data_IF_955114069012
#
_entry.id   IF_955114069012
#
_cell.length_a   1.000
_cell.length_b   1.000
_cell.length_c   1.000
_cell.angle_alpha   90.00
_cell.angle_beta   90.00
_cell.angle_gamma   90.00
#
_symmetry.space_group_name_H-M   'P 1'
#
loop_
_entity.id
_entity.type
_entity.pdbx_description
1 polymer ?
#
# COMPACT_ATOMS: atom_id res chain seq x y z
N UNK A 1 24.34 11.90 3.21
CA UNK A 1 24.25 12.13 1.75
C UNK A 1 24.06 10.77 1.29
N UNK A 2 22.44 10.65 0.53
CA UNK A 2 22.15 9.67 0.65
C UNK A 2 22.66 8.67 -0.60
N UNK A 3 22.99 7.87 -1.21
CA UNK A 3 23.66 7.29 -2.29
C UNK A 3 22.40 6.71 -2.89
N UNK A 4 21.44 7.27 -3.40
CA UNK A 4 20.89 7.04 -4.76
C UNK A 4 21.41 7.53 -5.86
N UNK A 5 22.31 7.20 -7.20
CA UNK A 5 22.60 7.38 -7.77
C UNK A 5 22.29 8.10 -9.28
N UNK A 6 22.10 9.74 -8.50
CA UNK A 6 21.02 10.44 -9.11
C UNK A 6 19.78 10.53 -9.56
N UNK A 7 19.25 9.34 -9.02
CA UNK A 7 17.95 8.53 -9.36
C UNK A 7 16.94 9.04 -8.49
N UNK A 8 15.70 9.80 -8.61
CA UNK A 8 14.64 9.33 -7.93
C UNK A 8 13.80 8.53 -7.12
N UNK A 9 13.91 8.23 -5.65
CA UNK A 9 13.71 7.93 -4.83
C UNK A 9 11.89 7.50 -4.47
N UNK A 10 11.30 6.36 -5.21
CA UNK A 10 9.92 5.74 -5.11
C UNK A 10 9.63 5.29 -3.70
N UNK A 11 8.25 5.60 -3.32
CA UNK A 11 7.98 4.67 -2.34
C UNK A 11 6.70 4.44 -2.56
N UNK A 12 5.59 3.12 -2.09
CA UNK A 12 4.40 2.95 -2.05
C UNK A 12 3.67 2.96 -0.65
N UNK A 13 2.63 3.74 -0.68
CA UNK A 13 1.82 3.48 0.18
C UNK A 13 0.35 3.13 0.18
N UNK A 14 0.04 2.06 0.41
CA UNK A 14 -1.41 1.62 0.09
C UNK A 14 -2.22 1.84 1.53
N UNK A 15 -3.18 0.81 1.50
CA UNK A 15 -4.02 0.43 2.60
C UNK A 15 -5.82 0.68 2.29
N UNK A 16 -6.61 -0.17 2.54
CA UNK A 16 -7.96 -0.07 2.54
C UNK A 16 -8.26 0.90 3.61
N UNK A 17 -7.95 1.54 4.67
CA UNK A 17 -7.96 2.11 5.34
C UNK A 17 -7.29 3.70 5.66
N UNK A 18 -8.66 4.30 4.54
CA UNK A 18 -8.23 5.22 4.14
C UNK A 18 -7.73 6.94 4.81
N UNK A 19 -7.97 6.99 6.00
CA UNK A 19 -7.31 7.88 6.80
C UNK A 19 -6.01 7.35 7.39
N UNK A 20 -5.80 6.40 7.42
CA UNK A 20 -3.93 6.09 7.71
C UNK A 20 -3.65 5.83 7.03
N UNK A 21 -4.31 5.68 5.52
CA UNK A 21 -3.01 5.71 4.26
C UNK A 21 -2.73 7.43 4.74
N UNK A 22 -3.55 8.20 4.07
CA UNK A 22 -3.39 9.86 4.42
C UNK A 22 -2.63 10.54 5.02
N UNK A 23 -3.04 9.65 6.49
CA UNK A 23 -1.92 10.36 7.50
C UNK A 23 -0.89 9.56 7.35
N UNK A 24 -0.62 8.73 6.92
CA UNK A 24 0.77 8.06 6.74
C UNK A 24 1.26 9.02 5.51
N UNK A 25 0.82 9.28 5.20
CA UNK A 25 1.24 9.80 3.17
C UNK A 25 2.04 11.06 3.65
N UNK A 26 0.85 12.12 4.56
CA UNK A 26 1.18 13.45 4.83
C UNK A 26 2.37 13.55 5.73
N UNK A 27 2.53 12.32 7.22
CA UNK A 27 3.30 12.54 8.01
C UNK A 27 4.78 11.93 7.61
N UNK A 28 4.73 11.13 6.01
CA UNK A 28 6.19 11.31 5.08
C UNK A 28 6.49 12.47 4.61
N UNK A 29 5.42 13.23 3.93
CA UNK A 29 5.80 14.76 3.46
C UNK A 29 6.16 15.59 4.42
N UNK A 30 5.88 15.65 5.42
CA UNK A 30 6.54 16.58 6.53
C UNK A 30 7.84 16.07 7.04
N UNK A 31 7.87 14.82 7.20
CA UNK A 31 9.37 13.90 7.51
C UNK A 31 10.44 14.58 6.15
N UNK A 32 10.32 14.12 5.35
CA UNK A 32 11.04 14.42 4.32
C UNK A 32 11.17 15.50 3.74
N UNK A 33 11.78 16.71 3.39
CA UNK A 33 11.86 17.98 2.76
C UNK A 33 12.23 17.85 1.14
N UNK A 34 10.93 18.41 0.54
CA UNK A 34 11.33 18.45 -0.88
C UNK A 34 10.47 16.79 -1.44
N UNK A 35 9.86 15.79 -0.24
CA UNK A 35 9.10 15.05 -1.20
C UNK A 35 7.59 15.32 -1.38
N UNK A 36 7.03 14.69 -2.66
CA UNK A 36 5.54 14.83 -2.99
C UNK A 36 5.03 14.01 -2.66
N UNK A 37 3.57 13.47 -3.32
CA UNK A 37 2.72 12.09 -2.62
C UNK A 37 2.07 12.47 -4.57
N UNK A 38 2.19 11.67 -5.43
CA UNK A 38 1.22 11.32 -6.54
C UNK A 38 0.16 10.03 -6.04
N UNK A 39 -1.19 10.70 -6.37
CA UNK A 39 -2.14 9.59 -6.04
C UNK A 39 -3.20 9.83 -7.51
N UNK A 40 -3.94 8.57 -7.73
CA UNK A 40 -5.10 8.48 -8.60
C UNK A 40 -6.11 8.15 -7.90
N UNK A 41 -7.13 9.35 -8.19
CA UNK A 41 -8.74 9.14 -7.53
C UNK A 41 -9.34 8.24 -8.63
N UNK A 42 -10.21 6.85 -8.37
CA UNK A 42 -10.85 6.41 -9.11
C UNK A 42 -12.08 6.55 -8.77
N UNK A 43 -12.75 7.38 -8.39
CA UNK A 43 -14.12 7.80 -8.13
C UNK A 43 -14.52 8.19 -9.39
N UNK A 44 -14.16 9.39 -9.95
CA UNK A 44 -14.20 9.29 -11.84
C UNK A 44 -14.40 8.22 -12.60
N UNK A 45 -13.64 7.06 -12.29
CA UNK A 45 -14.08 6.22 -13.26
C UNK A 45 -15.13 6.09 -14.24
N UNK A 46 -16.66 6.11 -13.35
CA UNK A 46 -17.97 6.84 -13.85
C UNK A 46 -18.07 7.81 -14.79
N UNK A 47 -16.92 8.60 -14.92
CA UNK A 47 -16.94 10.11 -16.37
C UNK A 47 -15.81 8.99 -16.82
N UNK A 48 -15.43 7.88 -16.85
CA UNK A 48 -14.18 7.40 -17.53
C UNK A 48 -13.37 8.14 -17.83
N UNK A 49 -12.60 8.49 -16.86
CA UNK A 49 -11.38 8.64 -16.56
C UNK A 49 -10.77 8.33 -15.01
N UNK A 50 -9.45 8.49 -14.80
CA UNK A 50 -8.89 8.45 -13.76
C UNK A 50 -8.41 9.73 -13.08
N UNK A 51 -8.87 10.74 -11.84
CA UNK A 51 -8.15 11.34 -11.77
C UNK A 51 -6.81 11.35 -10.80
N UNK A 52 -5.50 12.16 -11.45
CA UNK A 52 -4.34 12.34 -11.03
C UNK A 52 -4.32 13.44 -9.88
N UNK A 53 -3.25 13.24 -9.00
CA UNK A 53 -3.09 14.64 -8.14
C UNK A 53 -1.78 14.75 -7.74
N UNK A 54 -0.71 15.81 -7.88
CA UNK A 54 0.76 15.63 -7.27
C UNK A 54 0.64 17.09 -6.56
N UNK A 55 1.12 16.43 -4.90
CA UNK A 55 1.02 17.17 -3.89
C UNK A 55 2.07 17.38 -3.25
N UNK A 56 2.97 18.67 -2.48
CA UNK A 56 3.65 17.99 -1.64
C UNK A 56 2.99 18.33 -0.22
N UNK A 57 3.80 18.36 1.37
CA UNK A 57 3.27 18.98 2.40
C UNK A 57 2.52 20.30 2.75
N UNK A 58 2.44 20.71 1.50
CA UNK A 58 2.01 22.37 2.07
C UNK A 58 0.49 22.33 1.34
N UNK A 59 1.00 22.16 -0.37
CA UNK A 59 -0.19 22.09 -1.58
C UNK A 59 -0.15 20.94 -2.80
N UNK A 60 -1.36 21.28 -2.67
CA UNK A 60 -1.49 20.42 -4.59
C UNK A 60 -0.81 21.79 -5.39
N UNK A 61 -0.03 20.84 -6.03
CA UNK A 61 0.96 21.25 -6.99
C UNK A 61 0.94 21.05 -8.58
N UNK A 62 -0.42 19.87 -8.56
CA UNK A 62 -0.76 19.91 -10.26
C UNK A 62 -2.14 18.86 -10.18
N UNK A 63 -2.37 18.75 -10.90
CA UNK A 63 -3.43 17.97 -11.32
C UNK A 63 -3.94 17.54 -12.49
N UNK A 64 -4.43 16.40 -13.08
CA UNK A 64 -4.70 15.95 -14.25
C UNK A 64 -5.62 14.85 -14.39
N UNK A 65 -5.86 14.25 -15.37
CA UNK A 65 -6.99 13.69 -15.88
C UNK A 65 -6.51 11.97 -16.76
N UNK A 66 -6.25 10.93 -16.67
CA UNK A 66 -5.93 10.26 -17.40
C UNK A 66 -7.62 9.46 -18.08
N UNK A 67 -7.62 9.37 -19.64
CA UNK A 67 -8.54 8.70 -19.79
C UNK A 67 -8.59 7.17 -19.35
N UNK A 68 -9.95 6.19 -19.33
CA UNK A 68 -10.11 4.75 -19.08
C UNK A 68 -9.32 4.14 -20.53
N UNK A 69 -8.36 2.64 -19.84
CA UNK A 69 -7.95 2.52 -21.02
C UNK A 69 -8.84 0.59 -21.09
N UNK A 70 -9.58 0.40 -22.02
CA UNK A 70 -10.09 -0.79 -22.05
C UNK A 70 -11.26 -0.44 -21.15
N UNK A 71 -12.26 0.62 -20.54
CA UNK A 71 -13.11 0.97 -19.96
C UNK A 71 -12.68 0.10 -18.41
N UNK A 72 -10.62 0.02 -17.83
CA UNK A 72 -10.24 -0.06 -16.73
C UNK A 72 -9.41 0.48 -16.45
N UNK A 73 -9.97 1.37 -14.99
CA UNK A 73 -9.19 2.30 -14.59
C UNK A 73 -7.52 1.37 -13.65
N UNK A 74 -7.61 0.17 -13.39
CA UNK A 74 -6.33 0.13 -13.03
C UNK A 74 -5.08 0.13 -14.77
N UNK A 75 -5.75 -0.11 -15.65
CA UNK A 75 -4.90 0.21 -16.72
C UNK A 75 -4.94 1.81 -16.77
N UNK A 76 -5.30 2.48 -17.19
CA UNK A 76 -5.28 4.03 -17.24
C UNK A 76 -4.15 4.43 -16.24
N UNK A 77 -4.30 4.00 -14.79
CA UNK A 77 -3.52 4.06 -13.87
C UNK A 77 -1.81 3.79 -14.14
N UNK A 78 -2.13 2.05 -14.68
CA UNK A 78 -0.52 1.72 -15.42
C UNK A 78 -0.04 2.65 -16.11
N UNK A 79 -0.67 3.21 -17.24
CA UNK A 79 -0.38 4.17 -18.54
C UNK A 79 0.02 5.59 -17.98
N UNK A 80 -0.38 6.05 -17.17
CA UNK A 80 -0.43 7.68 -16.38
C UNK A 80 0.73 7.28 -15.40
N UNK A 81 0.77 6.80 -14.60
CA UNK A 81 1.38 6.67 -13.29
C UNK A 81 3.00 6.81 -13.50
N UNK A 82 3.75 5.92 -14.48
CA UNK A 82 5.07 5.71 -14.83
C UNK A 82 6.17 6.91 -15.83
N UNK A 83 4.75 7.86 -16.71
CA UNK A 83 5.09 9.11 -17.28
C UNK A 83 5.09 9.85 -16.51
N UNK A 84 4.44 10.08 -15.27
CA UNK A 84 4.62 11.11 -14.62
C UNK A 84 5.02 11.26 -13.23
N UNK A 85 5.90 9.90 -13.32
CA UNK A 85 6.89 9.80 -11.83
C UNK A 85 8.29 10.32 -12.79
N UNK A 86 8.45 9.64 -14.55
CA UNK A 86 9.47 10.43 -15.11
C UNK A 86 9.58 11.64 -15.13
N UNK A 87 8.57 12.52 -15.28
CA UNK A 87 8.46 13.76 -15.68
C UNK A 87 8.73 14.54 -14.45
N UNK A 88 8.41 14.31 -13.13
CA UNK A 88 9.20 14.68 -11.98
C UNK A 88 10.60 14.31 -11.35
N UNK A 89 11.27 13.10 -11.73
CA UNK A 89 12.25 12.93 -11.79
C UNK A 89 13.38 13.77 -12.67
N UNK A 90 12.76 14.19 -13.85
CA UNK A 90 13.17 14.95 -14.61
C UNK A 90 13.63 16.49 -14.03
N UNK A 91 12.73 16.97 -13.43
CA UNK A 91 12.90 18.11 -12.57
C UNK A 91 13.88 18.27 -11.89
N UNK A 92 14.39 17.16 -11.10
CA UNK A 92 15.73 16.68 -10.66
C UNK A 92 15.61 18.15 -9.07
N UNK A 93 14.32 18.58 -8.88
CA UNK A 93 14.31 18.99 -7.38
C UNK A 93 13.57 18.24 -5.78
N UNK A 94 12.91 16.84 -6.73
CA UNK A 94 12.19 16.33 -5.18
C UNK A 94 13.48 15.06 -5.31
N UNK A 95 12.88 14.90 -3.69
CA UNK A 95 13.80 13.73 -2.79
C UNK A 95 13.23 12.55 -3.01
N UNK A 96 12.11 12.32 -2.98
CA UNK A 96 11.29 11.17 -2.95
C UNK A 96 9.77 11.50 -3.60
N UNK A 97 9.17 10.62 -4.40
CA UNK A 97 7.72 10.15 -4.94
C UNK A 97 7.45 9.41 -4.25
N UNK A 98 6.11 9.55 -3.46
CA UNK A 98 5.59 8.49 -2.99
C UNK A 98 4.37 8.64 -3.98
N UNK A 99 4.07 6.81 -3.96
CA UNK A 99 2.66 6.53 -4.85
C UNK A 99 1.99 6.30 -3.51
N UNK A 100 0.47 7.34 -3.36
CA UNK A 100 -0.36 6.61 -3.07
C UNK A 100 -1.29 6.16 -3.59
N UNK A 101 -1.38 4.81 -3.36
CA UNK A 101 -2.31 4.04 -4.30
C UNK A 101 -3.73 4.11 -3.77
N UNK A 102 -4.85 4.01 -4.95
CA UNK A 102 -6.23 4.17 -4.32
C UNK A 102 -6.52 2.98 -3.51
N UNK A 103 -7.67 3.14 -2.66
CA UNK A 103 -8.14 2.29 -1.71
C UNK A 103 -7.92 0.58 -1.87
N UNK A 104 -8.01 0.29 -2.68
CA UNK A 104 -8.15 -1.05 -3.77
C UNK A 104 -6.98 -1.92 -4.59
N UNK A 105 -6.25 -0.60 -4.89
CA UNK A 105 -5.21 -1.27 -5.50
C UNK A 105 -4.09 -2.14 -4.39
N UNK A 106 -3.41 -2.93 -5.10
CA UNK A 106 -2.70 -3.07 -4.24
C UNK A 106 -1.01 -2.95 -4.99
N UNK A 107 -0.05 -2.89 -4.02
CA UNK A 107 1.00 -2.54 -3.99
C UNK A 107 2.22 -3.77 -4.94
N UNK A 108 1.97 -5.05 -5.12
CA UNK A 108 2.06 -5.89 -5.72
C UNK A 108 2.12 -5.77 -7.28
N UNK A 109 0.97 -5.09 -7.94
CA UNK A 109 0.54 -4.61 -9.31
C UNK A 109 1.38 -3.71 -9.67
N UNK A 110 1.81 -2.40 -8.61
CA UNK A 110 2.61 -1.58 -9.30
C UNK A 110 4.11 -1.70 -9.07
N UNK A 111 4.71 -2.39 -8.33
CA UNK A 111 5.85 -2.16 -7.28
C UNK A 111 6.68 -2.91 -8.96
N UNK A 112 6.56 -3.97 -9.77
CA UNK A 112 6.94 -4.43 -10.67
C UNK A 112 7.04 -3.22 -11.39
N UNK A 113 6.18 -2.24 -11.92
CA UNK A 113 6.20 -1.58 -12.83
C UNK A 113 7.27 -0.84 -13.09
N UNK A 114 6.82 0.04 -11.63
CA UNK A 114 7.82 0.88 -11.05
C UNK A 114 9.46 1.11 -11.01
N UNK A 115 9.75 -0.64 -10.67
CA UNK A 115 11.19 -1.11 -10.71
C UNK A 115 11.57 -1.66 -11.58
N UNK A 116 10.57 -2.09 -12.73
CA UNK A 116 11.37 -2.37 -14.00
C UNK A 116 11.16 -1.11 -15.22
N UNK A 117 11.06 -0.36 -14.77
CA UNK A 117 11.33 1.60 -14.80
C UNK A 117 12.62 1.46 -15.49
N UNK A 118 13.52 1.69 -16.53
CA UNK A 118 14.89 1.62 -16.50
C UNK A 118 14.91 3.46 -16.59
N UNK A 119 16.11 3.58 -15.77
CA UNK A 119 16.94 5.23 -15.90
C UNK A 119 16.83 5.73 -14.41
N UNK A 120 15.80 7.02 -14.39
CA UNK A 120 15.71 7.97 -13.23
C UNK A 120 15.32 7.86 -12.12
N UNK A 121 14.62 6.09 -12.00
CA UNK A 121 14.17 6.26 -10.53
C UNK A 121 14.20 4.75 -9.96
N UNK A 122 13.97 4.25 -8.43
CA UNK A 122 14.52 4.08 -8.07
C UNK A 122 13.37 3.12 -6.74
N UNK A 123 12.68 2.60 -6.90
CA UNK A 123 11.50 1.64 -5.93
C UNK A 123 12.46 1.27 -4.62
N UNK A 124 12.38 2.34 -3.55
CA UNK A 124 12.67 2.35 -2.55
C UNK A 124 12.05 1.24 -1.51
N UNK A 125 11.00 1.30 -1.42
CA UNK A 125 10.10 1.04 -0.13
C UNK A 125 8.42 1.16 -0.41
N UNK A 126 7.85 -0.45 0.20
CA UNK A 126 6.13 -0.11 0.10
C UNK A 126 6.05 -0.27 1.63
N UNK A 127 4.73 0.49 2.33
CA UNK A 127 4.38 0.49 2.87
C UNK A 127 2.62 -0.24 2.69
N UNK A 128 1.96 -0.49 3.47
CA UNK A 128 0.65 -0.49 4.05
C UNK A 128 0.25 0.16 5.10
N UNK A 129 -0.61 1.06 4.93
CA UNK A 129 -1.38 1.58 6.39
C UNK A 129 -2.35 1.16 7.02
N UNK A 130 -2.00 1.48 8.27
CA UNK A 130 -3.02 0.54 8.66
C UNK A 130 -3.54 1.09 10.37
N UNK A 131 -4.63 0.83 10.62
CA UNK A 131 -5.20 1.59 11.98
C UNK A 131 -5.27 -0.05 12.47
N UNK A 132 -4.82 -0.91 13.44
CA UNK A 132 -4.46 -2.00 13.69
C UNK A 132 -6.44 -2.47 14.49
N UNK A 133 -7.22 -1.27 15.04
CA UNK A 133 -8.67 -1.76 15.35
C UNK A 133 -9.44 -1.82 14.39
N UNK A 134 -8.85 -1.59 13.11
CA UNK A 134 -9.73 -2.38 11.97
C UNK A 134 -9.28 -3.60 11.24
N UNK A 135 -8.83 -4.02 11.68
CA UNK A 135 -7.91 -5.05 10.78
C UNK A 135 -8.70 -6.65 11.17
N UNK A 136 -9.21 -6.76 12.16
CA UNK A 136 -10.49 -7.83 11.64
C UNK A 136 -11.64 -7.41 11.20
N UNK A 137 -12.32 -6.18 11.63
CA UNK A 137 -13.25 -6.01 10.80
C UNK A 137 -13.33 -5.92 9.23
N UNK A 138 -11.77 -5.14 8.76
CA UNK A 138 -11.67 -5.57 7.33
C UNK A 138 -11.75 -6.97 6.93
N UNK A 139 -10.72 -7.99 7.82
CA UNK A 139 -10.51 -9.35 7.12
C UNK A 139 -12.14 -9.96 7.47
N UNK A 140 -12.91 -9.89 8.02
CA UNK A 140 -13.56 -10.74 8.37
C UNK A 140 -14.83 -9.53 7.20
N UNK A 141 -14.74 -8.83 6.30
CA UNK A 141 -15.86 -7.99 5.87
C UNK A 141 -15.29 -8.85 4.21
N UNK A 142 -16.87 -9.61 3.57
CA UNK A 142 -16.91 -10.61 2.72
C UNK A 142 -17.54 -9.48 1.24
N UNK A 143 -18.01 -8.11 1.76
CA UNK A 143 -18.55 -7.08 0.92
C UNK A 143 -17.74 -7.29 -0.41
N UNK A 144 -18.53 -7.27 -1.40
CA UNK A 144 -17.47 -6.71 -2.95
C UNK A 144 -17.38 -5.53 -3.00
N UNK A 145 -15.56 -5.17 -3.59
CA UNK A 145 -15.62 -3.69 -3.94
C UNK A 145 -16.44 -3.31 -4.58
N UNK A 146 -16.86 -3.87 -5.57
CA UNK A 146 -18.33 -2.84 -6.43
C UNK A 146 -18.93 -2.32 -5.46
N UNK A 147 -19.52 -2.98 -4.94
CA UNK A 147 -20.76 -2.54 -3.72
C UNK A 147 -20.71 -1.29 -3.05
N UNK A 148 -19.51 -1.45 -2.83
CA UNK A 148 -19.21 -0.06 -1.65
C UNK A 148 -18.18 0.86 -2.83
N UNK A 149 -18.30 0.70 -3.89
CA UNK A 149 -17.50 2.01 -4.95
C UNK A 149 -16.27 1.76 -4.63
N UNK A 150 -15.42 0.63 -4.68
CA UNK A 150 -13.72 0.29 -4.10
C UNK A 150 -13.10 -0.36 -5.40
N UNK A 151 -14.48 -1.21 -6.61
CA UNK A 151 -13.58 -1.77 -7.64
C UNK A 151 -12.89 -1.36 -8.59
N UNK A 152 -11.66 -0.96 -8.86
CA UNK A 152 -10.47 -1.03 -9.89
C UNK A 152 -10.81 -1.03 -11.32
N UNK A 153 -12.16 -1.79 -11.31
CA UNK A 153 -12.66 -1.79 -13.27
C UNK A 153 -14.02 -2.75 -12.95
N UNK A 154 -14.78 -2.52 -14.23
CA UNK A 154 -15.99 -3.19 -14.19
C UNK A 154 -16.04 -4.76 -13.36
N UNK A 155 -14.99 -5.29 -13.99
CA UNK A 155 -15.13 -6.80 -13.41
C UNK A 155 -14.27 -7.20 -12.55
N UNK A 156 -13.95 -5.98 -12.12
CA UNK A 156 -13.24 -6.41 -10.06
C UNK A 156 -14.81 -7.11 -9.38
N UNK A 157 -14.16 -8.48 -9.16
CA UNK A 157 -14.48 -9.57 -8.17
C UNK A 157 -14.37 -9.96 -7.22
N UNK A 158 -13.30 -8.91 -6.69
CA UNK A 158 -12.62 -9.18 -5.10
C UNK A 158 -13.05 -8.43 -4.02
N UNK A 159 -13.47 -9.34 -2.81
CA UNK A 159 -14.38 -8.62 -1.19
C UNK A 159 -13.03 -7.43 -1.05
N UNK A 160 -13.77 -7.00 -0.03
CA UNK A 160 -13.24 -6.27 0.78
C UNK A 160 -11.66 -7.01 1.71
N UNK A 161 -12.04 -8.28 2.07
CA UNK A 161 -11.09 -8.90 2.93
C UNK A 161 -10.00 -9.58 1.94
N UNK A 162 -10.59 -10.44 0.97
CA UNK A 162 -9.22 -11.01 -0.07
C UNK A 162 -8.18 -9.40 -0.46
N UNK A 163 -8.58 -8.44 -0.73
CA UNK A 163 -7.99 -7.16 -1.05
C UNK A 163 -7.02 -7.10 -0.06
N UNK A 164 -7.61 -6.91 1.30
CA UNK A 164 -6.67 -6.11 2.61
C UNK A 164 -5.86 -7.30 2.65
N UNK A 165 -5.90 -8.34 2.50
CA UNK A 165 -5.12 -9.57 3.12
C UNK A 165 -3.56 -9.25 2.09
N UNK A 166 -4.13 -9.13 0.90
CA UNK A 166 -2.99 -9.33 -0.17
C UNK A 166 -2.32 -7.92 -0.04
N UNK A 167 -3.00 -6.90 0.87
CA UNK A 167 -1.83 -5.54 1.03
C UNK A 167 -1.61 -5.62 2.02
N UNK A 168 -1.74 -6.35 3.54
CA UNK A 168 -1.30 -6.89 4.47
C UNK A 168 0.45 -7.78 4.26
N UNK A 169 0.42 -8.31 2.92
CA UNK A 169 1.04 -9.55 3.22
C UNK A 169 2.42 -9.00 2.29
N UNK A 170 2.38 -7.88 0.75
CA UNK A 170 3.18 -7.98 0.25
C UNK A 170 4.23 -7.28 1.20
N UNK A 171 3.77 -5.69 1.74
CA UNK A 171 5.09 -4.85 2.22
C UNK A 171 5.78 -5.07 2.73
N UNK A 172 6.78 -4.37 2.84
CA UNK A 172 8.00 -4.73 3.77
C UNK A 172 7.60 -4.10 5.12
N UNK A 173 6.85 -2.95 4.87
CA UNK A 173 6.45 -1.89 6.08
C UNK A 173 5.08 -2.02 6.54
N UNK A 174 4.76 -2.16 7.87
CA UNK A 174 3.33 -1.75 7.95
C UNK A 174 3.31 -0.45 8.87
N UNK A 175 2.73 0.78 8.03
CA UNK A 175 2.44 1.89 8.73
C UNK A 175 1.72 1.94 9.76
N UNK A 176 2.10 1.87 10.78
CA UNK A 176 0.97 1.83 12.23
C UNK A 176 -0.03 3.25 12.37
N UNK A 177 -1.62 3.20 11.95
CA UNK A 177 -1.89 4.84 12.48
C UNK A 177 -2.78 4.84 13.20
N UNK A 178 -3.07 5.23 14.46
CA UNK A 178 -3.87 4.62 15.83
C UNK A 178 -4.45 5.90 16.63
N UNK A 179 -5.49 5.96 17.00
CA UNK A 179 -6.17 7.06 17.99
C UNK A 179 -5.85 8.07 17.28
N UNK A 180 -6.12 9.49 17.53
CA UNK A 180 -6.53 10.53 16.98
C UNK A 180 -5.43 10.86 16.09
N UNK A 181 -4.65 10.02 15.50
CA UNK A 181 -3.75 9.87 14.23
C UNK A 181 -4.58 9.63 13.22
N UNK A 182 -5.48 8.22 13.54
CA UNK A 182 -6.61 7.56 12.56
C UNK A 182 -7.94 8.13 12.32
N UNK A 183 -8.14 9.10 13.31
CA UNK A 183 -9.37 10.49 13.32
C UNK A 183 -9.67 10.80 14.72
N UNK A 184 -10.79 11.82 14.45
CA UNK A 184 -11.49 11.81 15.91
C UNK A 184 -12.24 10.85 16.31
N UNK A 185 -12.87 9.52 16.03
CA UNK A 185 -13.52 9.18 16.13
C UNK A 185 -13.30 7.43 15.67
N UNK A 186 -11.86 7.20 15.99
CA UNK A 186 -11.09 6.03 15.81
C UNK A 186 -10.79 5.37 17.35
N UNK A 187 -11.62 3.98 17.10
CA UNK A 187 -11.42 3.13 18.05
C UNK A 187 -9.71 2.79 18.33
N UNK A 188 -9.50 2.97 20.00
CA UNK A 188 -8.43 2.47 20.23
C UNK A 188 -8.28 1.06 20.25
N UNK A 189 -7.09 0.97 19.45
CA UNK A 189 -6.72 -0.92 19.23
C UNK A 189 -6.31 -1.10 20.27
N UNK A 190 -6.17 -2.34 20.81
CA UNK A 190 -6.12 -3.23 21.91
C UNK A 190 -5.05 -3.65 21.41
N UNK A 191 -4.76 -5.02 22.70
CA UNK A 191 -3.63 -5.76 22.52
C UNK A 191 -3.76 -7.53 21.74
N UNK A 192 -5.19 -7.36 21.53
CA UNK A 192 -5.48 -8.53 20.22
C UNK A 192 -5.58 -8.08 18.90
N UNK A 193 -5.79 -6.54 18.84
CA UNK A 193 -5.27 -6.19 17.51
C UNK A 193 -3.84 -6.00 17.32
N UNK A 194 -3.50 -5.74 17.91
CA UNK A 194 -1.77 -5.57 17.78
C UNK A 194 -1.24 -7.02 17.57
N UNK A 195 -1.82 -7.96 18.67
CA UNK A 195 -1.43 -9.64 17.94
C UNK A 195 -1.76 -9.61 16.80
N UNK A 196 -2.90 -9.82 16.40
CA UNK A 196 -3.34 -9.96 15.14
C UNK A 196 -2.70 -9.56 14.00
N UNK A 197 -2.59 -8.31 13.89
CA UNK A 197 -1.56 -7.10 13.35
C UNK A 197 -0.17 -8.27 13.20
N UNK A 198 0.47 -8.79 14.15
CA UNK A 198 2.10 -9.08 14.81
C UNK A 198 2.09 -10.39 13.78
N UNK A 199 1.05 -11.15 14.06
CA UNK A 199 1.05 -12.66 13.53
C UNK A 199 0.63 -12.72 11.91
N UNK A 200 -0.35 -11.60 11.33
CA UNK A 200 -0.80 -11.32 9.97
C UNK A 200 0.91 -11.03 9.30
N UNK A 201 1.62 -9.97 9.85
CA UNK A 201 2.63 -9.71 9.14
C UNK A 201 3.74 -10.14 9.75
N UNK A 202 4.46 -10.99 9.63
CA UNK A 202 5.49 -11.62 10.48
C UNK A 202 6.99 -10.85 9.74
N UNK A 203 6.77 -10.46 7.98
CA UNK A 203 7.68 -10.63 7.23
C UNK A 203 7.89 -9.10 7.64
N UNK A 204 7.07 -8.37 7.95
CA UNK A 204 7.25 -6.70 7.97
C UNK A 204 7.30 -5.77 9.22
N UNK A 205 8.04 -4.70 9.00
CA UNK A 205 8.69 -4.06 10.17
C UNK A 205 7.28 -2.85 10.49
N UNK A 206 7.03 -2.73 11.62
CA UNK A 206 5.54 -2.32 12.08
C UNK A 206 6.10 -0.73 12.87
N UNK A 207 5.91 0.40 11.87
CA UNK A 207 6.23 1.84 12.19
C UNK A 207 5.15 2.50 12.25
N UNK A 208 5.06 3.60 13.67
CA UNK A 208 4.21 4.61 13.89
C UNK A 208 4.45 5.65 13.27
N UNK A 209 3.43 6.08 12.78
CA UNK A 209 3.51 7.04 11.14
C UNK A 209 3.87 8.56 11.70
N UNK A 210 3.60 8.60 13.19
CA UNK A 210 4.23 10.28 13.64
C UNK A 210 5.79 10.43 13.64
N UNK A 211 6.48 9.40 13.57
CA UNK A 211 8.08 9.37 13.59
C UNK A 211 8.87 9.17 12.35
N UNK A 212 9.96 10.01 12.40
CA UNK A 212 11.06 9.46 10.76
C UNK A 212 11.70 8.41 10.34
N UNK A 213 11.39 7.23 11.51
CA UNK A 213 11.96 6.10 11.23
C UNK A 213 10.53 5.32 9.94
N UNK A 214 9.87 6.20 9.81
CA UNK A 214 8.61 5.33 8.50
C UNK A 214 9.18 5.61 7.26
N UNK A 215 9.77 7.30 7.29
CA UNK A 215 10.18 7.43 5.70
C UNK A 215 12.12 6.61 6.09
N UNK A 216 12.16 6.44 6.98
CA UNK A 216 13.94 5.67 6.58
C UNK A 216 13.45 4.34 6.44
N UNK A 217 12.44 3.92 7.10
CA UNK A 217 12.26 2.40 6.35
C UNK A 217 11.89 2.58 5.07
N UNK A 218 11.04 3.63 4.44
CA UNK A 218 10.73 3.45 3.05
C UNK A 218 11.33 3.76 2.10
N UNK A 219 12.88 4.36 2.87
CA UNK A 219 14.09 4.71 2.05
C UNK A 219 15.28 3.53 2.22
N UNK A 220 14.84 2.66 2.77
CA UNK A 220 15.90 1.15 3.12
C UNK A 220 16.34 0.65 1.65
N UNK A 221 15.91 0.51 0.62
CA UNK A 221 15.62 -0.26 -0.10
C UNK A 221 14.51 -1.41 -0.40
N UNK A 222 13.99 -1.93 -1.57
CA UNK A 222 12.96 -2.81 -1.76
C UNK A 222 13.43 -3.73 -2.75
N UNK A 223 13.31 -4.98 -2.63
CA UNK A 223 13.59 -6.40 -3.29
C UNK A 223 11.82 -6.61 -3.56
N UNK A 224 11.67 -6.34 -4.91
CA UNK A 224 10.49 -6.48 -5.18
C UNK A 224 10.56 -8.70 -5.59
N UNK A 225 11.54 -9.21 -5.75
CA UNK A 225 11.45 -10.18 -6.05
C UNK A 225 11.12 -11.12 -4.77
N UNK A 226 11.76 -10.42 -3.73
CA UNK A 226 11.93 -11.10 -2.68
C UNK A 226 10.29 -10.52 -2.00
N UNK A 227 9.80 -9.88 -2.35
CA UNK A 227 8.74 -9.29 -1.76
C UNK A 227 7.26 -10.38 -2.48
N UNK A 228 7.76 -10.55 -4.03
CA UNK A 228 6.73 -11.47 -4.73
C UNK A 228 6.72 -12.99 -4.04
N UNK A 229 7.81 -12.98 -3.81
CA UNK A 229 8.26 -14.66 -3.14
C UNK A 229 7.05 -15.04 -1.93
N UNK A 230 7.54 -13.90 -1.07
CA UNK A 230 6.68 -13.58 0.26
C UNK A 230 4.87 -13.91 -0.02
N UNK A 231 4.99 -13.91 -0.71
CA UNK A 231 2.88 -13.87 -1.15
C UNK A 231 2.63 -14.97 -2.40
N UNK A 232 3.94 -15.70 -2.69
CA UNK A 232 3.42 -16.73 -3.96
C UNK A 232 3.19 -18.27 -2.73
N UNK A 233 2.12 -18.90 -3.08
CA UNK A 233 1.60 -20.07 -2.14
C UNK A 233 2.50 -20.75 -1.65
N UNK A 234 3.44 -21.35 -3.16
CA UNK A 234 4.54 -22.62 -3.16
C UNK A 234 5.21 -22.17 -1.96
N UNK A 235 5.71 -20.85 -1.69
CA UNK A 235 6.98 -20.02 -0.76
C UNK A 235 6.74 -19.16 0.55
N UNK A 236 5.20 -19.32 0.99
CA UNK A 236 4.64 -18.27 1.64
C UNK A 236 5.34 -18.78 3.02
N UNK A 237 5.93 -18.07 3.85
CA UNK A 237 6.14 -18.70 5.16
C UNK A 237 5.12 -18.46 6.09
N UNK A 238 5.29 -19.60 6.13
CA UNK A 238 3.85 -20.28 7.17
C UNK A 238 4.13 -19.67 9.08
N UNK A 239 3.18 -18.74 9.05
CA UNK A 239 3.27 -17.83 10.45
C UNK A 239 3.77 -19.12 11.97
N UNK A 240 4.28 -18.53 12.70
CA UNK A 240 5.19 -19.99 13.66
C UNK A 240 3.57 -20.19 14.33
N UNK A 241 3.67 -21.21 15.18
CA UNK A 241 2.53 -21.35 16.17
C UNK A 241 2.82 -20.41 17.34
N UNK A 242 1.45 -19.57 17.47
CA UNK A 242 1.66 -18.22 18.81
C UNK A 242 0.04 -18.43 19.40
N UNK A 243 0.25 -18.39 20.62
CA UNK A 243 -1.03 -17.99 20.97
C UNK A 243 -0.69 -16.75 21.81
N UNK A 244 -1.18 -15.52 21.83
CA UNK A 244 -0.74 -14.17 22.50
C UNK A 244 -2.06 -13.30 22.53
N UNK A 245 -3.08 -12.69 23.21
CA UNK A 245 -3.67 -11.83 23.54
C UNK A 245 -4.91 -12.57 22.82
N UNK A 246 -4.92 -14.16 23.24
CA UNK A 246 -6.66 -14.42 22.54
C UNK A 246 -6.24 -14.38 20.96
N UNK A 247 -4.99 -14.33 20.21
CA UNK A 247 -4.94 -14.90 18.50
C UNK A 247 -4.11 -16.00 18.57
N UNK A 248 -4.33 -17.12 18.17
CA UNK A 248 -3.79 -18.39 17.65
C UNK A 248 -3.71 -18.54 16.10
N UNK A 249 -2.59 -18.55 16.09
CA UNK A 249 -1.64 -19.04 14.91
C UNK A 249 -1.56 -20.46 14.94
N UNK A 250 -2.30 -21.86 14.12
CA UNK A 250 -1.54 -23.28 14.06
C UNK A 250 -1.04 -23.41 12.64
N UNK A 251 -0.10 -24.41 12.36
CA UNK A 251 -0.01 -24.47 11.32
C UNK A 251 -0.29 -26.29 10.91
N UNK A 252 -1.30 -26.23 10.04
CA UNK A 252 -2.15 -27.82 10.04
C UNK A 252 -0.95 -28.14 8.16
N UNK A 253 -0.31 -30.11 8.57
CA UNK A 253 -0.03 -30.36 7.87
C UNK A 253 -0.16 -31.64 7.04
N UNK A 254 -0.54 -31.59 6.02
CA UNK A 254 -0.83 -33.36 5.37
C UNK A 254 -0.34 -33.20 4.08
N UNK A 255 0.27 -34.14 3.33
CA UNK A 255 0.46 -34.76 2.58
C UNK A 255 -0.50 -35.27 1.53
N UNK A 256 -1.61 -36.02 2.30
CA UNK A 256 -3.13 -35.99 1.86
C UNK A 256 -3.83 -34.57 1.35
N UNK A 257 -4.17 -34.90 0.09
CA UNK A 257 -5.30 -34.08 -0.59
C UNK A 257 -6.22 -33.93 0.27
N UNK A 258 -6.96 -32.12 0.21
CA UNK A 258 -8.45 -32.43 0.88
C UNK A 258 -9.27 -32.90 -0.15
N UNK A 259 -10.45 -33.72 0.43
CA UNK A 259 -11.79 -34.38 -0.34
C UNK A 259 -12.48 -33.26 -0.81
N UNK A 260 -12.59 -33.05 -1.72
CA UNK A 260 -13.56 -31.81 -2.69
C UNK A 260 -15.02 -31.28 -1.70
N UNK A 261 -15.52 -32.62 -0.98
CA UNK A 261 -16.42 -32.08 0.01
C UNK A 261 -16.25 -32.66 1.48
#
# INVERSE_FOLDING_TARGET
>A
MNGHDGRLPVAIVAGLHADARRTAVERILRTVPGSVALHHDLTAAADRAVRRTVRDAGATLSSGEAPLVNDCACCALREDLLPELLRLAEEGRHRLAVVELWDSVEPQAMAPVIAAADGPLVLTGTATAVDPALVLPYLANGDDLADIGLAAAPTDQRTVADTFARQLEYPTVIAVVEGTDAGPDAEAADDTDHALLAQLTPGARKMRAGGGALAAALLAGFDVTAAAARVHPACALLPQECDEHGVGTFVWRRERPFHPQ
#
